data_IF_183083243512
#
_entry.id   IF_183083243512
#
_cell.length_a   1.000
_cell.length_b   1.000
_cell.length_c   1.000
_cell.angle_alpha   90.00
_cell.angle_beta   90.00
_cell.angle_gamma   90.00
#
_symmetry.space_group_name_H-M   'P 1'
#
loop_
_entity.id
_entity.type
_entity.pdbx_description
1 polymer ?
#
# COMPACT_ATOMS: atom_id res chain seq x y z
N UNK A 1 -29.90 -21.45 -9.11
CA UNK A 1 -29.32 -20.71 -9.45
C UNK A 1 -27.75 -21.44 -10.35
N UNK A 2 -27.85 -22.19 -11.59
CA UNK A 2 -26.46 -22.64 -11.81
C UNK A 2 -25.61 -22.03 -11.78
N UNK A 3 -24.66 -22.25 -11.29
CA UNK A 3 -23.28 -21.54 -11.80
C UNK A 3 -22.74 -22.54 -13.11
N UNK A 4 -21.90 -21.63 -13.84
CA UNK A 4 -21.10 -21.80 -14.83
C UNK A 4 -19.99 -22.18 -14.46
N UNK A 5 -19.35 -23.35 -15.48
CA UNK A 5 -17.66 -23.24 -14.94
C UNK A 5 -16.88 -21.98 -14.90
N UNK A 6 -17.05 -20.82 -15.94
CA UNK A 6 -16.41 -19.89 -15.59
C UNK A 6 -16.76 -18.87 -14.62
N UNK A 7 -17.59 -19.18 -13.94
CA UNK A 7 -17.83 -18.42 -12.57
C UNK A 7 -17.60 -18.98 -11.24
N UNK A 8 -18.06 -20.40 -11.40
CA UNK A 8 -16.96 -21.38 -10.31
C UNK A 8 -15.42 -21.45 -10.16
N UNK A 9 -14.54 -20.99 -11.64
CA UNK A 9 -13.30 -20.19 -11.54
C UNK A 9 -12.87 -19.12 -11.33
N UNK A 10 -13.70 -18.06 -11.37
CA UNK A 10 -13.30 -17.18 -11.13
C UNK A 10 -13.87 -16.67 -8.80
N UNK A 11 -14.84 -17.12 -8.89
CA UNK A 11 -14.81 -17.43 -7.27
C UNK A 11 -13.90 -17.89 -6.58
N UNK A 12 -13.38 -19.08 -7.22
CA UNK A 12 -12.14 -20.17 -6.74
C UNK A 12 -10.86 -18.90 -6.69
N UNK A 13 -10.63 -18.06 -7.78
CA UNK A 13 -9.55 -17.19 -8.29
C UNK A 13 -9.98 -16.47 -6.84
N UNK A 14 -11.04 -15.62 -6.82
CA UNK A 14 -11.28 -14.46 -5.58
C UNK A 14 -11.15 -15.19 -4.37
N UNK A 15 -11.14 -16.70 -3.90
CA UNK A 15 -11.50 -16.75 -2.48
C UNK A 15 -9.71 -17.11 -2.16
N UNK A 16 -9.26 -17.92 -3.37
CA UNK A 16 -7.73 -17.69 -3.50
C UNK A 16 -7.19 -16.39 -3.17
N UNK A 17 -6.99 -15.18 -4.18
CA UNK A 17 -7.18 -14.10 -3.83
C UNK A 17 -7.14 -13.73 -2.04
N UNK A 18 -8.45 -13.72 -1.44
CA UNK A 18 -8.30 -13.35 -0.34
C UNK A 18 -7.44 -13.94 1.00
N UNK A 19 -7.74 -15.01 0.71
CA UNK A 19 -6.80 -16.21 1.37
C UNK A 19 -5.80 -16.20 1.57
N UNK A 20 -4.57 -14.79 0.27
CA UNK A 20 -3.32 -15.41 0.49
C UNK A 20 -3.15 -13.84 0.94
N UNK A 21 -4.12 -13.20 0.99
CA UNK A 21 -4.43 -11.47 1.56
C UNK A 21 -4.61 -11.11 2.70
N UNK A 22 -5.18 -12.44 3.51
CA UNK A 22 -4.99 -12.42 5.15
C UNK A 22 -4.33 -13.11 5.58
N UNK A 23 -3.37 -14.03 4.58
CA UNK A 23 -1.65 -14.74 5.57
C UNK A 23 -0.75 -13.52 5.21
N UNK A 24 -0.80 -12.25 4.75
CA UNK A 24 -0.06 -11.33 4.94
C UNK A 24 -0.14 -10.34 5.90
N UNK A 25 -1.20 -10.21 6.90
CA UNK A 25 -1.59 -8.86 7.55
C UNK A 25 -1.10 -9.20 8.83
N UNK A 26 0.50 -8.69 9.14
CA UNK A 26 0.37 -8.60 10.42
C UNK A 26 0.11 -7.61 11.51
N UNK A 27 0.10 -7.73 12.51
CA UNK A 27 -0.60 -6.98 13.47
C UNK A 27 0.55 -5.77 13.46
N UNK A 28 0.60 -4.49 13.58
CA UNK A 28 1.23 -3.38 14.39
C UNK A 28 0.78 -3.02 15.81
N UNK A 29 2.10 -3.85 16.83
CA UNK A 29 2.03 -3.56 18.12
C UNK A 29 1.87 -2.36 18.52
N UNK A 30 2.53 -1.21 17.82
CA UNK A 30 2.74 0.14 17.84
C UNK A 30 1.74 1.36 17.38
N UNK A 31 0.42 0.57 16.81
CA UNK A 31 -0.69 1.34 16.28
C UNK A 31 -1.33 2.02 17.26
N UNK A 32 -1.57 3.27 17.35
CA UNK A 32 -2.23 4.00 18.22
C UNK A 32 -1.43 4.09 19.81
N UNK A 33 -0.11 3.65 19.67
CA UNK A 33 0.82 4.53 20.63
C UNK A 33 1.80 5.42 20.19
N UNK A 34 1.99 6.33 20.81
CA UNK A 34 2.73 7.43 20.66
C UNK A 34 4.23 7.10 20.76
N UNK A 35 4.54 7.66 19.71
CA UNK A 35 6.50 7.86 19.52
C UNK A 35 6.56 8.45 20.83
N UNK A 36 7.57 8.13 21.11
CA UNK A 36 8.33 8.14 22.74
C UNK A 36 8.90 9.48 22.72
N UNK A 37 9.88 9.35 21.24
CA UNK A 37 10.61 10.79 21.11
C UNK A 37 9.83 12.16 21.05
N UNK A 38 8.22 12.20 20.55
CA UNK A 38 7.74 13.12 20.16
C UNK A 38 6.35 12.85 20.64
N UNK A 39 6.15 12.28 21.77
CA UNK A 39 4.43 12.25 21.87
C UNK A 39 3.25 11.98 21.48
N UNK A 40 3.89 11.91 19.59
CA UNK A 40 2.51 11.64 18.72
C UNK A 40 2.55 10.78 18.08
N UNK A 41 0.86 10.42 17.75
CA UNK A 41 0.90 8.98 16.56
C UNK A 41 0.41 9.87 15.24
N UNK A 42 1.46 9.19 14.28
CA UNK A 42 1.33 9.77 13.00
C UNK A 42 0.01 9.25 12.37
N UNK A 43 -0.84 10.12 11.53
CA UNK A 43 -1.86 10.44 10.80
C UNK A 43 -1.90 10.54 9.07
N UNK A 44 -3.33 10.87 8.94
CA UNK A 44 -3.22 11.00 7.28
C UNK A 44 -2.15 11.69 6.51
N UNK A 45 -2.25 12.60 7.00
CA UNK A 45 -1.19 13.60 6.42
C UNK A 45 0.38 13.38 6.67
N UNK A 46 0.89 12.75 7.31
CA UNK A 46 2.13 12.20 7.96
C UNK A 46 2.03 10.84 6.88
N UNK A 47 1.06 9.91 6.82
CA UNK A 47 1.01 8.91 5.89
C UNK A 47 1.13 9.26 3.90
N UNK A 48 0.58 10.62 4.21
CA UNK A 48 0.59 10.96 2.51
C UNK A 48 2.06 11.70 2.06
N UNK A 49 2.23 12.22 3.18
CA UNK A 49 3.79 12.81 3.13
C UNK A 49 5.43 12.05 3.09
N UNK A 50 5.17 10.80 4.06
CA UNK A 50 5.70 9.65 4.13
C UNK A 50 5.80 8.76 2.53
N UNK A 51 4.50 8.79 2.03
CA UNK A 51 4.05 7.93 0.93
C UNK A 51 4.96 8.80 -0.60
N UNK A 52 4.53 10.13 -0.06
CA UNK A 52 5.05 10.98 -1.75
C UNK A 52 6.75 10.66 -1.92
N UNK A 53 7.42 10.79 -0.11
CA UNK A 53 8.74 11.12 -0.26
C UNK A 53 9.59 9.23 -0.02
N UNK A 54 8.21 8.12 -0.38
CA UNK A 54 8.85 6.84 -0.17
C UNK A 54 10.16 6.58 -1.38
N UNK A 55 10.21 7.02 -2.44
CA UNK A 55 11.22 6.76 -3.31
C UNK A 55 12.38 7.29 -2.99
N UNK A 56 12.11 8.18 -2.50
CA UNK A 56 13.76 9.06 -2.31
C UNK A 56 14.48 8.40 -0.93
N UNK A 57 13.53 8.35 0.22
CA UNK A 57 14.13 7.82 1.38
C UNK A 57 14.80 6.27 1.10
N UNK A 58 14.04 5.80 0.12
CA UNK A 58 14.74 4.21 -0.26
C UNK A 58 16.15 4.53 -0.59
N UNK A 59 15.63 5.81 -2.13
CA UNK A 59 17.17 5.83 -2.33
C UNK A 59 18.42 6.23 -1.93
N UNK A 60 18.42 7.32 -0.76
CA UNK A 60 19.24 7.05 0.28
C UNK A 60 19.76 5.75 0.98
N UNK A 61 18.74 4.96 1.42
CA UNK A 61 18.81 3.84 2.10
C UNK A 61 19.86 3.00 1.42
N UNK A 62 20.20 2.96 0.33
CA UNK A 62 20.76 2.61 -0.55
C UNK A 62 22.41 2.80 -0.54
N UNK A 63 22.54 4.15 -0.10
CA UNK A 63 24.09 4.53 0.16
C UNK A 63 24.16 4.24 0.97
N UNK A 64 23.84 3.70 2.70
CA UNK A 64 24.07 3.73 4.21
C UNK A 64 22.78 4.55 4.71
N UNK A 65 22.36 5.22 4.57
CA UNK A 65 20.94 5.49 4.76
C UNK A 65 20.14 5.14 5.94
N UNK A 66 19.56 5.73 6.78
CA UNK A 66 18.83 4.75 7.81
C UNK A 66 17.29 5.68 8.00
N UNK A 67 16.71 6.21 7.07
CA UNK A 67 15.42 6.58 7.07
C UNK A 67 14.30 5.15 7.09
N UNK A 68 13.32 5.66 8.20
CA UNK A 68 12.15 5.05 8.05
C UNK A 68 11.45 5.48 6.55
N UNK A 69 10.76 4.00 5.82
CA UNK A 69 9.67 4.62 4.99
C UNK A 69 8.77 4.95 4.99
N UNK A 70 8.14 3.94 6.35
CA UNK A 70 6.79 4.33 7.09
C UNK A 70 6.84 3.77 8.31
N UNK A 71 5.80 4.60 8.79
CA UNK A 71 5.90 5.47 10.48
C UNK A 71 5.39 3.82 11.48
N UNK A 72 6.08 3.38 12.34
CA UNK A 72 5.20 2.51 12.91
C UNK A 72 4.45 3.04 14.15
N UNK A 73 4.44 3.86 14.74
CA UNK A 73 3.53 4.72 15.67
C UNK A 73 2.54 5.46 15.06
N UNK A 74 1.65 5.11 13.63
CA UNK A 74 0.33 5.20 13.58
C UNK A 74 -0.73 5.22 13.83
N UNK A 75 -1.74 5.55 13.44
CA UNK A 75 -3.30 5.61 13.27
C UNK A 75 -4.19 4.55 13.03
N UNK A 76 -3.29 3.61 11.89
CA UNK A 76 -3.69 2.71 10.74
C UNK A 76 -4.10 3.36 9.79
N UNK A 77 -5.35 2.59 10.00
CA UNK A 77 -6.07 3.14 8.31
C UNK A 77 -6.07 4.26 7.30
N UNK A 78 -6.04 5.23 8.42
CA UNK A 78 -5.97 6.48 7.73
C UNK A 78 -4.76 6.98 7.51
N UNK A 79 -3.81 6.75 8.03
CA UNK A 79 -2.28 6.69 7.95
C UNK A 79 -1.69 6.02 6.58
N UNK A 80 -2.42 4.42 6.67
CA UNK A 80 -2.24 3.84 5.58
C UNK A 80 -2.71 4.12 3.97
N UNK A 81 -4.14 4.86 4.67
CA UNK A 81 -4.31 5.51 3.06
C UNK A 81 -3.72 6.42 2.91
N UNK A 82 -3.29 7.69 3.52
CA UNK A 82 -2.59 8.70 2.97
C UNK A 82 -1.26 8.09 2.48
N UNK A 83 -0.38 7.29 2.51
CA UNK A 83 0.54 6.17 2.46
C UNK A 83 0.49 5.75 0.93
N UNK A 84 -0.53 5.31 0.91
CA UNK A 84 -0.99 4.58 -0.30
C UNK A 84 -1.47 5.44 -1.46
N UNK A 85 -2.37 7.08 -0.91
CA UNK A 85 -1.99 7.89 -2.13
C UNK A 85 -0.85 8.32 -2.34
N UNK A 86 -0.24 8.76 -1.51
CA UNK A 86 0.92 9.73 -1.75
C UNK A 86 1.94 8.58 -2.79
N UNK A 87 2.33 7.16 -2.34
CA UNK A 87 2.92 6.15 -3.29
C UNK A 87 2.23 6.27 -4.81
N UNK A 88 1.15 6.20 -4.75
CA UNK A 88 0.02 5.93 -5.93
C UNK A 88 0.39 7.30 -6.42
N UNK A 89 0.51 8.38 -6.06
CA UNK A 89 0.91 9.22 -6.95
C UNK A 89 2.12 9.17 -8.34
N UNK A 90 2.84 8.73 -8.29
CA UNK A 90 4.02 8.29 -8.97
C UNK A 90 4.11 7.13 -9.67
N UNK A 91 2.97 6.16 -9.25
CA UNK A 91 2.32 4.84 -9.89
C UNK A 91 1.52 5.43 -11.40
N UNK A 92 0.78 6.37 -10.91
CA UNK A 92 -0.05 7.25 -12.27
C UNK A 92 0.65 7.89 -13.32
N UNK A 93 1.64 7.87 -13.60
CA UNK A 93 2.29 7.87 -14.40
C UNK A 93 3.13 7.24 -15.68
N UNK A 94 2.38 5.54 -15.35
CA UNK A 94 2.70 4.19 -16.07
C UNK A 94 1.41 4.12 -17.22
N UNK A 95 0.94 4.93 -17.56
CA UNK A 95 -0.47 4.44 -17.93
C UNK A 95 -0.33 5.29 -19.19
N UNK A 96 0.89 4.99 -20.26
CA UNK A 96 0.94 4.90 -21.50
C UNK A 96 1.29 3.72 -22.51
N UNK A 97 0.49 3.63 -23.02
CA UNK A 97 0.57 1.78 -23.97
C UNK A 97 -0.20 0.67 -23.69
N UNK A 98 -2.40 1.01 -24.05
CA UNK A 98 -2.19 -0.14 -23.97
C UNK A 98 -3.74 0.57 -25.60
N UNK A 99 -2.54 1.34 -26.73
CA UNK A 99 -2.76 1.53 -27.96
C UNK A 99 -2.47 0.29 -28.74
N UNK A 100 -3.16 -0.28 -29.19
CA UNK A 100 -3.07 -1.18 -30.60
C UNK A 100 -3.39 -2.78 -30.11
N UNK A 101 -4.49 -3.17 -30.63
CA UNK A 101 -5.20 -3.04 -32.32
C UNK A 101 -6.54 -4.02 -31.79
N UNK A 102 -7.60 -3.00 -32.57
CA UNK A 102 -8.72 -3.35 -32.63
C UNK A 102 -8.30 -3.74 -34.16
N UNK A 103 -8.69 -5.45 -34.49
CA UNK A 103 -8.28 -5.37 -35.95
C UNK A 103 -9.83 -5.92 -36.23
N UNK A 104 -10.16 -5.71 -37.33
CA UNK A 104 -11.55 -5.85 -38.30
C UNK A 104 -11.58 -7.07 -38.69
#
# INVERSE_FOLDING_TARGET
MKLNKRNTRILLALAVLLLVTLACATANPSKGVALEATGEVYGFWNGLWDGWTAGIAWLFNLFGGHYGIYEVHNNGNWYDFGFLLGVGAFASGSSTAASSRRNK
#
